data_IF_028372989787
#
_entry.id   IF_028372989787
#
_cell.length_a   1.000
_cell.length_b   1.000
_cell.length_c   1.000
_cell.angle_alpha   90.00
_cell.angle_beta   90.00
_cell.angle_gamma   90.00
#
_symmetry.space_group_name_H-M   'P 1'
#
loop_
_entity.id
_entity.type
_entity.pdbx_description
1 polymer ?
#
# COMPACT_ATOMS: atom_id res chain seq x y z
N UNK A 1 14.11 -4.70 16.46
CA UNK A 1 12.83 -5.23 15.86
C UNK A 1 13.14 -6.83 14.84
N UNK A 2 12.82 -7.40 15.19
CA UNK A 2 12.88 -8.70 14.02
C UNK A 2 11.60 -8.70 12.92
N UNK A 3 11.56 -8.74 11.49
CA UNK A 3 11.27 -8.92 10.64
C UNK A 3 10.95 -10.28 9.81
N UNK A 4 10.53 -10.46 9.27
CA UNK A 4 9.47 -11.52 8.85
C UNK A 4 9.11 -11.72 7.61
N UNK A 5 9.03 -12.22 6.74
CA UNK A 5 8.46 -12.00 5.32
C UNK A 5 7.83 -12.97 4.69
N UNK A 6 6.58 -13.20 4.00
CA UNK A 6 6.42 -14.47 3.14
C UNK A 6 6.94 -14.42 1.44
N UNK A 7 7.46 -12.88 1.52
CA UNK A 7 7.07 -12.60 0.14
C UNK A 7 9.10 -13.06 -0.54
N UNK A 8 9.66 -13.72 0.48
CA UNK A 8 11.03 -13.68 -0.02
C UNK A 8 12.04 -13.99 1.14
N UNK A 9 13.50 -14.28 1.34
CA UNK A 9 14.10 -14.01 2.39
C UNK A 9 14.79 -12.48 2.41
N UNK A 10 15.10 -12.03 3.77
CA UNK A 10 16.04 -10.77 4.28
C UNK A 10 17.19 -11.49 3.53
N UNK A 11 18.14 -10.62 2.88
CA UNK A 11 19.58 -10.62 2.86
C UNK A 11 20.32 -9.78 3.45
N UNK A 12 19.73 -9.29 4.11
CA UNK A 12 20.37 -8.07 5.33
C UNK A 12 19.43 -7.45 5.79
N UNK A 13 20.02 -6.78 7.04
CA UNK A 13 18.80 -6.16 8.38
C UNK A 13 18.17 -5.02 7.23
N UNK A 14 17.05 -4.86 7.69
CA UNK A 14 15.99 -3.91 7.65
C UNK A 14 15.39 -2.87 8.07
N UNK A 15 15.74 -1.49 8.10
CA UNK A 15 14.87 -0.77 9.70
C UNK A 15 13.45 -0.68 8.49
N UNK A 16 12.67 -1.08 9.46
CA UNK A 16 11.12 -0.37 9.10
C UNK A 16 10.63 0.66 9.86
N UNK A 17 11.17 1.06 10.83
CA UNK A 17 10.85 2.12 12.06
C UNK A 17 10.15 3.50 11.57
N UNK A 18 10.69 4.48 10.37
CA UNK A 18 10.40 5.06 9.54
C UNK A 18 9.80 4.59 8.81
N UNK A 19 8.78 3.43 8.67
CA UNK A 19 8.10 3.29 7.43
C UNK A 19 6.31 3.21 8.63
N UNK A 20 5.19 4.51 7.49
CA UNK A 20 4.01 4.96 7.94
C UNK A 20 3.00 3.86 8.60
N UNK A 21 3.34 2.87 8.09
CA UNK A 21 2.37 1.49 8.68
C UNK A 21 2.91 1.24 9.81
N UNK A 22 4.06 1.44 9.98
CA UNK A 22 4.84 1.21 11.38
C UNK A 22 4.38 2.16 12.34
N UNK A 23 4.63 3.59 12.21
CA UNK A 23 4.45 4.88 12.43
C UNK A 23 2.67 4.74 12.97
N UNK A 24 1.42 4.19 11.91
CA UNK A 24 0.23 4.35 12.38
C UNK A 24 -0.04 3.26 13.40
N UNK A 25 0.99 2.01 13.50
CA UNK A 25 0.48 1.10 14.79
C UNK A 25 1.44 1.24 16.00
N UNK A 26 2.28 2.31 16.05
CA UNK A 26 2.40 3.08 17.43
C UNK A 26 2.01 3.99 17.58
N UNK A 27 1.27 4.92 16.61
CA UNK A 27 0.06 5.76 16.82
C UNK A 27 -1.21 5.97 17.44
N UNK A 28 -1.52 4.13 16.98
CA UNK A 28 -2.90 3.61 17.57
C UNK A 28 -3.44 3.54 18.93
N UNK A 29 -1.98 3.87 19.61
CA UNK A 29 -2.61 3.92 21.38
C UNK A 29 -3.32 2.51 21.49
N UNK A 30 -2.76 1.18 21.12
CA UNK A 30 -3.32 0.19 21.65
C UNK A 30 -5.00 -0.17 20.99
N UNK A 31 -5.26 0.51 20.20
CA UNK A 31 -6.66 -0.14 19.28
C UNK A 31 -5.78 -0.73 17.74
N UNK A 32 -7.18 -1.85 17.87
CA UNK A 32 -6.07 -2.62 16.19
C UNK A 32 -7.40 -1.87 15.20
N UNK A 33 -6.48 -0.88 15.12
CA UNK A 33 -6.96 -0.19 13.70
C UNK A 33 -5.88 -0.22 12.35
N UNK A 34 -6.82 -0.16 11.17
CA UNK A 34 -6.31 -0.94 9.95
C UNK A 34 -6.09 0.25 9.42
N UNK A 35 -4.40 0.70 8.96
CA UNK A 35 -4.26 1.85 8.13
C UNK A 35 -3.78 1.05 6.67
N UNK A 36 -3.65 1.84 5.72
CA UNK A 36 -3.56 1.64 4.80
C UNK A 36 -2.71 2.91 4.31
N UNK A 37 -1.54 2.95 3.85
CA UNK A 37 -0.64 3.19 3.39
C UNK A 37 -0.61 3.87 1.81
N UNK A 38 0.05 4.77 1.44
CA UNK A 38 0.16 5.12 -0.23
C UNK A 38 0.85 4.03 -0.47
N UNK A 39 0.39 3.98 -2.06
CA UNK A 39 1.39 2.98 -2.82
C UNK A 39 2.64 3.14 -3.26
N UNK A 40 3.78 2.32 -2.46
CA UNK A 40 5.17 2.83 -2.42
C UNK A 40 5.94 1.60 -2.78
N UNK A 41 6.84 1.43 -3.51
CA UNK A 41 8.23 0.47 -3.35
C UNK A 41 8.41 -0.15 -2.07
N UNK A 42 8.37 -1.54 -1.56
CA UNK A 42 8.48 -1.95 -0.42
C UNK A 42 10.23 -2.59 -0.41
N UNK A 43 10.53 -1.93 0.88
CA UNK A 43 12.00 -2.28 1.09
C UNK A 43 12.78 -3.72 0.78
N UNK A 44 11.51 -4.87 1.60
CA UNK A 44 12.05 -6.16 1.62
C UNK A 44 12.30 -6.68 0.06
N UNK A 45 10.57 -6.11 -0.65
CA UNK A 45 10.10 -6.61 -1.48
C UNK A 45 11.03 -6.35 -3.17
N UNK A 46 10.97 -4.90 -3.29
CA UNK A 46 11.51 -4.02 -3.92
C UNK A 46 10.35 -4.14 -4.71
N UNK A 47 8.86 -4.54 -4.66
CA UNK A 47 7.82 -4.44 -5.35
C UNK A 47 6.90 -2.94 -5.23
N UNK A 48 6.16 -2.77 -6.15
CA UNK A 48 5.19 -1.19 -5.22
C UNK A 48 4.07 -2.66 -5.14
N UNK A 49 3.62 -1.34 -3.81
CA UNK A 49 2.73 -2.12 -3.26
C UNK A 49 2.03 -0.86 -2.52
N UNK A 50 0.35 -1.12 -2.10
CA UNK A 50 -0.29 -0.08 -1.18
C UNK A 50 -0.25 -1.50 0.22
N UNK A 51 -0.05 -0.61 1.07
CA UNK A 51 0.52 -1.53 2.29
C UNK A 51 -1.10 -1.61 3.11
N UNK A 52 -0.92 -2.15 3.65
CA UNK A 52 -2.01 -3.12 4.77
C UNK A 52 -1.77 -2.76 6.03
N UNK A 53 -1.73 -2.20 7.49
CA UNK A 53 -1.43 -2.76 8.27
C UNK A 53 -2.02 -2.67 9.31
N UNK A 54 -2.11 -3.57 10.41
CA UNK A 54 -2.33 -3.82 11.90
C UNK A 54 -1.96 -3.83 12.61
N UNK A 55 -1.84 -3.07 13.64
CA UNK A 55 -0.92 -3.31 15.03
C UNK A 55 -1.13 -5.32 15.64
N UNK A 56 -0.18 -5.50 16.28
CA UNK A 56 -0.39 -6.63 17.05
C UNK A 56 -0.20 -6.58 18.62
N UNK A 57 -1.31 -6.75 19.10
CA UNK A 57 -1.66 -5.72 20.51
C UNK A 57 -1.62 -7.33 21.45
N UNK A 58 -1.00 -7.27 22.70
CA UNK A 58 -1.06 -7.89 23.59
C UNK A 58 -2.56 -8.01 24.43
N UNK A 59 -2.63 -8.97 25.58
CA UNK A 59 -3.61 -8.66 26.07
C UNK A 59 -4.36 -7.46 27.28
N UNK A 60 -3.21 -6.64 27.58
CA UNK A 60 -3.05 -5.55 28.27
C UNK A 60 -3.19 -4.20 27.52
N UNK A 61 -3.68 -4.42 25.69
CA UNK A 61 -3.28 -3.58 25.03
C UNK A 61 -1.82 -2.72 24.29
N UNK A 62 -0.93 -3.49 25.39
CA UNK A 62 0.33 -3.36 24.63
C UNK A 62 1.03 -3.43 23.31
N UNK A 63 1.97 -2.23 22.38
CA UNK A 63 2.34 -2.91 20.96
C UNK A 63 3.00 -4.39 21.24
N UNK A 64 2.47 -5.53 20.39
CA UNK A 64 3.41 -6.74 20.48
C UNK A 64 4.36 -6.57 19.30
N UNK A 65 3.55 -5.92 17.68
CA UNK A 65 4.22 -6.08 16.74
C UNK A 65 3.61 -5.04 15.80
N UNK A 66 3.70 -5.07 14.15
CA UNK A 66 2.74 -5.02 13.44
C UNK A 66 2.58 -6.02 12.19
N UNK A 67 1.68 -6.21 11.52
CA UNK A 67 1.09 -7.28 10.83
C UNK A 67 1.07 -6.35 9.29
N UNK A 68 1.73 -6.49 8.23
CA UNK A 68 2.07 -5.82 7.27
C UNK A 68 1.20 -7.03 5.53
N UNK A 69 0.40 -6.32 4.99
CA UNK A 69 0.29 -6.62 3.80
C UNK A 69 0.36 -6.13 2.39
N UNK A 70 1.30 -6.16 1.33
CA UNK A 70 1.32 -5.39 0.30
C UNK A 70 0.55 -6.21 -0.86
N UNK A 71 -0.42 -4.97 -1.31
CA UNK A 71 -1.06 -5.64 -2.59
C UNK A 71 -0.40 -4.68 -3.72
N UNK A 72 -0.17 -5.09 -4.38
CA UNK A 72 -0.19 -4.57 -5.86
C UNK A 72 -1.22 -4.08 -6.45
N UNK A 73 -0.63 -2.58 -6.77
CA UNK A 73 -1.51 -1.23 -7.58
C UNK A 73 -2.66 -2.23 -8.62
N UNK A 74 -1.96 -2.98 -9.26
CA UNK A 74 -2.69 -3.35 -10.59
C UNK A 74 -4.16 -4.57 -9.82
N UNK A 75 -3.73 -5.32 -8.83
CA UNK A 75 -5.11 -5.79 -8.22
C UNK A 75 -6.32 -5.52 -8.34
N UNK A 76 -6.26 -3.41 -8.08
CA UNK A 76 -7.29 -2.74 -8.00
C UNK A 76 -7.83 -2.31 -9.39
N UNK A 77 -6.62 -2.51 -10.29
CA UNK A 77 -7.27 -1.62 -11.53
C UNK A 77 -7.91 -3.14 -12.79
N UNK A 78 -7.34 -4.25 -11.94
CA UNK A 78 -8.36 -5.39 -12.93
C UNK A 78 -9.89 -5.41 -13.24
N UNK A 79 -10.32 -4.95 -11.98
CA UNK A 79 -12.07 -4.57 -11.98
C UNK A 79 -12.25 -3.55 -12.67
N UNK A 80 -12.07 -2.78 -13.14
CA UNK A 80 -11.69 -1.93 -14.53
C UNK A 80 -11.12 -1.99 -15.76
N UNK A 81 -10.54 -2.94 -15.80
CA UNK A 81 -10.41 -3.62 -17.01
C UNK A 81 -11.27 -4.41 -17.55
N UNK A 82 -12.49 -5.16 -17.54
CA UNK A 82 -13.93 -5.25 -18.01
C UNK A 82 -14.75 -4.25 -18.21
N UNK A 83 -14.31 -2.99 -18.39
CA UNK A 83 -15.08 -1.90 -18.45
C UNK A 83 -14.32 -1.19 -19.85
N UNK A 84 -15.28 -1.82 -20.91
CA UNK A 84 -14.57 -0.65 -22.39
C UNK A 84 -15.29 1.14 -22.25
N UNK A 85 -14.01 1.70 -21.87
CA UNK A 85 -15.00 3.48 -22.08
C UNK A 85 -14.05 3.62 -23.50
N UNK A 86 -13.53 2.99 -24.55
CA UNK A 86 -12.40 3.82 -25.73
C UNK A 86 -11.66 3.79 -25.27
N UNK A 87 -10.37 4.20 -25.95
CA UNK A 87 -9.45 4.17 -26.40
C UNK A 87 -8.48 5.59 -25.56
N UNK A 88 -9.41 6.35 -25.13
CA UNK A 88 -9.11 8.15 -24.79
C UNK A 88 -9.59 7.82 -23.46
N UNK A 89 -10.22 7.03 -22.96
CA UNK A 89 -11.11 7.34 -21.44
C UNK A 89 -9.49 6.86 -20.48
N UNK A 90 -9.97 6.85 -19.27
CA UNK A 90 -8.75 5.99 -18.17
C UNK A 90 -9.73 6.46 -16.92
N UNK A 91 -9.70 5.16 -16.19
CA UNK A 91 -10.34 4.84 -14.68
C UNK A 91 -9.42 4.56 -14.02
N UNK A 92 -9.23 5.72 -12.85
CA UNK A 92 -8.74 6.07 -11.36
C UNK A 92 -9.48 5.99 -10.01
N UNK A 93 -8.71 5.09 -9.52
CA UNK A 93 -8.71 5.05 -8.37
C UNK A 93 -8.35 5.76 -7.29
N UNK A 94 -8.70 6.49 -6.27
CA UNK A 94 -8.04 7.56 -5.68
C UNK A 94 -9.08 7.71 -4.11
N UNK A 95 -7.65 7.60 -3.54
CA UNK A 95 -8.23 8.06 -1.66
C UNK A 95 -8.79 9.01 -1.31
N UNK A 96 -9.44 9.71 -0.36
CA UNK A 96 -10.32 10.48 -0.31
C UNK A 96 -9.33 11.92 -0.33
N UNK A 97 -8.40 11.66 0.10
CA UNK A 97 -7.19 12.80 -0.09
C UNK A 97 -6.29 13.31 -1.16
N UNK A 98 -7.09 12.38 -2.48
CA UNK A 98 -6.44 12.84 -3.43
C UNK A 98 -5.33 11.76 -4.06
N UNK A 99 -4.65 11.18 -3.69
CA UNK A 99 -3.71 9.92 -4.10
C UNK A 99 -4.14 8.99 -4.84
N UNK A 100 -3.64 9.03 -6.01
CA UNK A 100 -4.07 7.93 -7.13
C UNK A 100 -3.62 6.55 -6.30
N UNK A 101 -4.19 5.70 -6.32
CA UNK A 101 -4.08 4.47 -5.72
C UNK A 101 -3.53 3.50 -6.86
N UNK A 102 -4.12 3.44 -7.93
CA UNK A 102 -4.08 2.67 -9.09
C UNK A 102 -4.54 3.38 -10.13
N UNK A 103 -4.43 3.51 -11.21
CA UNK A 103 -4.99 3.81 -12.76
C UNK A 103 -4.82 2.95 -13.94
N UNK A 104 -5.60 2.95 -14.72
CA UNK A 104 -5.96 2.21 -15.98
C UNK A 104 -5.94 2.81 -16.86
N UNK A 105 -5.77 2.79 -18.10
CA UNK A 105 -5.62 3.44 -19.28
C UNK A 105 -5.70 2.26 -20.14
N UNK A 106 -6.33 2.15 -21.71
CA UNK A 106 -5.90 0.70 -22.48
C UNK A 106 -4.84 0.57 -23.25
N UNK A 107 -3.94 2.17 -23.02
CA UNK A 107 -2.27 2.14 -23.60
C UNK A 107 -1.59 1.92 -22.95
N UNK A 108 -2.07 2.03 -20.97
CA UNK A 108 -0.57 1.86 -20.22
C UNK A 108 -1.28 1.52 -18.72
N UNK A 109 -1.46 0.47 -18.07
CA UNK A 109 -2.06 0.06 -17.17
C UNK A 109 -1.71 0.24 -15.51
N UNK A 110 -0.23 0.80 -15.35
CA UNK A 110 0.37 0.91 -14.25
C UNK A 110 0.69 1.98 -13.59
N UNK A 111 0.91 2.81 -14.70
CA UNK A 111 1.91 4.19 -14.31
C UNK A 111 1.88 5.16 -13.87
N UNK A 112 0.89 5.49 -12.86
CA UNK A 112 0.66 6.69 -12.17
C UNK A 112 0.27 6.37 -10.82
N UNK A 113 0.65 5.22 -10.17
CA UNK A 113 0.55 4.70 -8.98
C UNK A 113 1.48 5.46 -7.83
N UNK A 114 0.35 6.14 -6.68
CA UNK A 114 1.68 7.02 -5.80
C UNK A 114 1.56 8.24 -6.24
N UNK A 115 0.98 8.84 -7.44
CA UNK A 115 1.09 10.59 -7.77
C UNK A 115 -0.24 11.02 -7.34
N UNK A 116 -0.28 12.00 -6.90
CA UNK A 116 -1.41 13.12 -6.63
C UNK A 116 -1.71 13.48 -8.02
N UNK A 117 -3.71 13.77 -8.31
CA UNK A 117 -4.22 13.61 -9.27
C UNK A 117 -4.07 14.99 -9.57
N UNK A 118 -3.73 16.12 -9.21
CA UNK A 118 -3.31 17.46 -9.93
C UNK A 118 -1.62 17.63 -10.63
N UNK A 119 -1.73 17.55 -11.56
CA UNK A 119 -1.11 17.52 -12.77
C UNK A 119 -1.39 16.04 -13.85
N UNK A 120 -1.62 15.07 -13.72
CA UNK A 120 -1.69 14.03 -14.40
C UNK A 120 -2.48 14.55 -15.81
N UNK A 121 -1.89 14.46 -17.25
CA UNK A 121 -2.74 14.69 -18.20
C UNK A 121 -3.95 13.97 -18.67
#
# INVERSE_FOLDING_TARGET
>A
MAVFSSAGKLTAPVDLSDREYVRAALDSGGRDELAIGQPRKGRVTGLWTVQFSRPILRADGSLAGVIVAGVAPSYFSRFYDSIDLGTDASISLVRSNGIVVARTTRSQAVQYSGRLLTGTP
#
